data_IF_096774189412
#
_entry.id   IF_096774189412
#
_cell.length_a   1.000
_cell.length_b   1.000
_cell.length_c   1.000
_cell.angle_alpha   90.00
_cell.angle_beta   90.00
_cell.angle_gamma   90.00
#
_symmetry.space_group_name_H-M   'P 1'
#
loop_
_entity.id
_entity.type
_entity.pdbx_description
1 polymer ?
#
# COMPACT_ATOMS: atom_id res chain seq x y z
N UNK A 1 10.42 0.84 10.28
CA UNK A 1 9.18 1.30 9.59
C UNK A 1 8.70 2.61 9.37
N UNK A 2 8.49 3.75 8.05
CA UNK A 2 8.72 5.01 7.90
C UNK A 2 7.70 4.90 7.14
N UNK A 3 6.94 6.45 6.78
CA UNK A 3 5.91 6.83 5.96
C UNK A 3 6.26 6.72 4.33
N UNK A 4 7.76 6.93 4.13
CA UNK A 4 8.32 6.78 3.25
C UNK A 4 8.22 4.98 2.79
N UNK A 5 8.24 4.06 3.00
CA UNK A 5 8.32 2.89 3.25
C UNK A 5 6.81 2.67 2.43
N UNK A 6 5.55 2.98 2.83
CA UNK A 6 4.38 3.21 2.84
C UNK A 6 3.90 3.94 1.19
N UNK A 7 4.47 4.95 1.43
CA UNK A 7 4.68 6.30 0.10
C UNK A 7 4.71 5.45 -1.19
N UNK A 8 6.27 4.31 -0.96
CA UNK A 8 6.99 4.02 -2.19
C UNK A 8 6.02 2.19 -2.78
N UNK A 9 5.71 1.62 -1.95
CA UNK A 9 4.58 0.30 -1.97
C UNK A 9 3.46 1.11 -2.68
N UNK A 10 2.55 2.29 -2.00
CA UNK A 10 1.39 2.46 -2.64
C UNK A 10 1.55 3.42 -4.14
N UNK A 11 2.68 4.05 -3.92
CA UNK A 11 2.54 4.41 -5.56
C UNK A 11 3.41 3.38 -6.28
N UNK A 12 3.92 2.15 -6.31
CA UNK A 12 3.88 0.96 -6.87
C UNK A 12 2.89 0.83 -7.62
N UNK A 13 1.81 0.22 -6.59
CA UNK A 13 0.19 -0.57 -6.86
C UNK A 13 -0.77 0.57 -7.56
N UNK A 14 -0.64 2.05 -6.84
CA UNK A 14 -1.37 3.13 -7.95
C UNK A 14 -0.73 3.09 -9.30
N UNK A 15 0.48 3.28 -9.57
CA UNK A 15 1.03 3.26 -10.98
C UNK A 15 0.39 1.77 -11.56
N UNK A 16 0.26 0.65 -11.10
CA UNK A 16 -0.72 -0.50 -12.13
C UNK A 16 -2.29 0.01 -12.13
N UNK A 17 -2.65 0.34 -10.72
CA UNK A 17 -3.95 0.55 -10.79
C UNK A 17 -4.61 1.55 -11.89
N UNK A 18 -4.30 2.74 -11.75
CA UNK A 18 -4.31 3.87 -12.10
C UNK A 18 -4.75 3.63 -13.58
N UNK A 19 -3.65 3.22 -14.79
CA UNK A 19 -3.86 3.20 -15.82
C UNK A 19 -5.05 2.40 -16.66
N UNK A 20 -5.54 0.91 -15.26
CA UNK A 20 -7.13 0.72 -15.86
C UNK A 20 -8.41 1.18 -15.69
N UNK A 21 -8.02 1.92 -15.38
CA UNK A 21 -9.49 3.28 -14.59
C UNK A 21 -9.13 4.60 -15.86
N UNK A 22 -8.62 4.53 -16.85
CA UNK A 22 -8.56 5.29 -17.97
C UNK A 22 -9.34 5.37 -19.11
N UNK A 23 -9.92 6.29 -19.02
CA UNK A 23 -11.28 6.14 -20.36
C UNK A 23 -10.58 5.72 -22.05
N UNK A 24 -9.09 5.95 -22.23
CA UNK A 24 -8.56 5.82 -23.11
C UNK A 24 -8.05 3.81 -23.42
N UNK A 25 -8.15 2.93 -22.03
CA UNK A 25 -8.14 1.59 -22.04
C UNK A 25 -9.21 0.77 -22.02
N UNK A 26 -10.12 1.16 -22.33
CA UNK A 26 -11.44 0.65 -22.03
C UNK A 26 -12.95 0.65 -21.29
N UNK A 27 -12.67 2.14 -21.11
CA UNK A 27 -13.96 2.33 -20.90
C UNK A 27 -15.42 3.25 -21.38
N UNK A 28 -15.38 2.83 -22.64
CA UNK A 28 -15.98 3.64 -23.50
C UNK A 28 -18.05 3.87 -23.50
N UNK A 29 -18.18 3.16 -22.19
CA UNK A 29 -19.70 2.92 -21.32
C UNK A 29 -18.85 3.45 -20.26
N UNK A 30 -18.71 4.70 -19.65
CA UNK A 30 -18.58 5.31 -18.44
C UNK A 30 -18.94 3.93 -17.20
N UNK A 31 -17.94 3.63 -16.55
CA UNK A 31 -18.26 2.75 -15.32
C UNK A 31 -18.89 1.73 -16.02
N UNK A 32 -19.10 0.55 -16.79
CA UNK A 32 -19.40 -1.10 -16.98
C UNK A 32 -19.84 -1.19 -15.75
N UNK A 33 -20.79 -1.86 -15.05
CA UNK A 33 -20.96 -1.94 -13.40
C UNK A 33 -21.17 -3.40 -13.96
N UNK A 34 -19.74 -3.94 -14.71
CA UNK A 34 -19.57 -5.47 -14.44
C UNK A 34 -18.42 -6.03 -13.10
N UNK A 35 -18.66 -7.10 -12.71
CA UNK A 35 -17.22 -7.59 -11.54
C UNK A 35 -16.38 -7.15 -11.79
N UNK A 36 -15.79 -7.21 -13.02
CA UNK A 36 -14.19 -6.66 -13.16
C UNK A 36 -13.70 -5.15 -12.81
N UNK A 37 -14.57 -4.62 -13.43
CA UNK A 37 -14.39 -3.11 -12.67
C UNK A 37 -14.96 -2.64 -11.21
N UNK A 38 -16.15 -3.35 -10.39
CA UNK A 38 -16.12 -3.27 -9.30
C UNK A 38 -15.14 -3.69 -8.36
N UNK A 39 -14.27 -4.91 -8.60
CA UNK A 39 -13.22 -5.88 -7.86
C UNK A 39 -12.22 -4.57 -7.94
N UNK A 40 -11.60 -4.14 -9.32
CA UNK A 40 -10.52 -3.30 -9.23
C UNK A 40 -10.90 -1.97 -8.59
N UNK A 41 -11.86 -1.51 -8.38
CA UNK A 41 -12.46 0.12 -7.50
C UNK A 41 -12.26 -0.62 -5.96
N UNK A 42 -12.94 -1.70 -5.44
CA UNK A 42 -12.47 -2.41 -4.62
C UNK A 42 -11.16 -2.59 -4.14
N UNK A 43 -10.30 -3.07 -4.97
CA UNK A 43 -9.01 -3.09 -4.70
C UNK A 43 -8.17 -1.65 -4.70
N UNK A 44 -8.57 -0.80 -5.23
CA UNK A 44 -7.99 1.01 -5.17
C UNK A 44 -8.22 1.55 -4.19
N UNK A 45 -9.91 0.73 -3.55
CA UNK A 45 -10.13 1.66 -2.20
C UNK A 45 -9.33 0.93 -1.46
N UNK A 46 -9.28 -0.62 -0.92
CA UNK A 46 -8.43 -0.89 -0.03
C UNK A 46 -6.92 -0.39 -0.38
N UNK A 47 -6.15 0.03 -1.27
CA UNK A 47 -5.28 0.35 -1.28
C UNK A 47 -4.84 2.02 -0.73
N UNK A 48 -6.34 2.27 -0.84
CA UNK A 48 -6.16 4.06 -0.19
C UNK A 48 -6.31 3.98 0.90
N UNK A 49 -6.98 3.12 1.68
CA UNK A 49 -7.80 2.94 2.93
C UNK A 49 -6.32 2.59 3.92
N UNK A 50 -5.41 1.23 3.31
CA UNK A 50 -4.38 0.90 3.60
C UNK A 50 -3.31 1.95 3.63
N UNK A 51 -3.46 3.07 3.13
CA UNK A 51 -2.30 4.03 2.57
C UNK A 51 -2.64 5.34 3.56
N UNK A 52 -3.67 4.89 4.06
CA UNK A 52 -4.21 6.29 5.16
C UNK A 52 -3.39 6.15 6.55
N UNK A 53 -3.04 4.91 6.85
CA UNK A 53 -1.74 4.82 7.90
C UNK A 53 -0.75 5.89 8.09
N UNK A 54 -0.06 6.45 7.15
CA UNK A 54 0.85 7.40 6.81
C UNK A 54 0.52 8.31 7.68
N UNK A 55 -0.44 8.78 8.17
CA UNK A 55 -1.37 9.97 9.15
C UNK A 55 -0.62 9.49 10.54
N UNK A 56 -1.43 8.14 11.15
CA UNK A 56 -0.77 7.73 12.11
C UNK A 56 0.99 7.52 12.27
N UNK A 57 1.63 7.49 11.19
CA UNK A 57 2.93 7.14 11.38
C UNK A 57 3.69 8.38 12.10
N UNK A 58 3.55 9.67 11.51
CA UNK A 58 3.13 10.96 11.71
C UNK A 58 3.02 11.36 13.21
N UNK A 59 1.93 10.76 14.10
CA UNK A 59 1.83 11.28 14.97
C UNK A 59 2.61 10.08 16.07
N UNK A 60 2.95 9.01 15.72
CA UNK A 60 3.76 7.88 16.87
C UNK A 60 4.89 8.41 17.76
N UNK A 61 5.58 9.37 17.09
CA UNK A 61 6.43 9.80 18.26
C UNK A 61 6.15 10.58 19.47
N UNK A 62 4.76 11.37 19.51
CA UNK A 62 3.69 12.12 20.56
C UNK A 62 3.08 11.21 21.17
N UNK A 63 2.53 10.04 20.50
CA UNK A 63 1.82 9.20 21.17
C UNK A 63 2.19 8.33 22.67
N UNK A 64 1.69 8.42 23.54
CA UNK A 64 1.42 7.92 24.99
C UNK A 64 1.75 6.33 24.51
N UNK A 65 1.97 5.33 25.46
CA UNK A 65 2.52 4.16 25.15
C UNK A 65 1.64 3.03 25.00
N UNK A 66 0.44 3.28 25.28
CA UNK A 66 -0.59 2.36 25.04
C UNK A 66 -1.30 3.18 23.50
N UNK A 67 -1.22 4.20 23.70
CA UNK A 67 -1.96 4.50 21.62
C UNK A 67 -0.56 4.11 21.16
N UNK A 68 0.73 4.27 20.90
CA UNK A 68 1.60 3.62 20.46
C UNK A 68 1.96 2.51 20.01
N UNK A 69 1.38 1.63 20.70
CA UNK A 69 1.35 0.08 20.42
C UNK A 69 0.15 -0.27 19.48
N UNK A 70 -1.08 0.20 19.99
CA UNK A 70 -2.02 0.33 18.77
C UNK A 70 -1.65 0.93 17.01
N UNK A 71 -1.12 1.88 17.15
CA UNK A 71 -0.60 2.60 15.82
C UNK A 71 0.62 1.57 15.27
N UNK A 72 1.11 0.92 15.94
CA UNK A 72 2.57 -0.31 16.13
C UNK A 72 1.50 -1.16 15.24
N UNK A 73 0.74 -1.91 15.82
CA UNK A 73 -0.03 -3.03 15.31
C UNK A 73 -0.88 -2.54 13.82
N UNK A 74 -1.61 -1.11 13.97
CA UNK A 74 -1.98 -0.91 13.13
C UNK A 74 -0.98 -0.91 11.15
N UNK A 75 0.00 -0.30 11.69
CA UNK A 75 1.29 0.13 10.82
C UNK A 75 1.57 -1.25 10.05
N UNK A 76 1.97 -2.45 11.32
CA UNK A 76 2.07 -3.95 10.59
C UNK A 76 0.72 -4.37 9.83
N UNK A 77 -0.39 -4.17 10.15
CA UNK A 77 -1.40 -5.10 9.40
C UNK A 77 -1.77 -3.85 8.24
N UNK A 78 -1.65 -2.71 8.02
CA UNK A 78 -1.96 -2.21 6.65
C UNK A 78 -0.47 -2.34 5.64
N UNK A 79 0.71 -2.83 6.35
CA UNK A 79 1.61 -2.66 5.64
C UNK A 79 1.81 -4.46 5.14
N UNK A 80 0.75 -5.15 5.89
CA UNK A 80 0.97 -6.61 5.19
C UNK A 80 -0.36 -6.84 4.52
N UNK A 81 -1.20 -6.27 3.96
CA UNK A 81 -2.33 -5.83 3.31
C UNK A 81 -1.29 -5.26 2.10
N UNK A 82 -1.05 -3.80 2.28
CA UNK A 82 -0.26 -3.68 0.69
C UNK A 82 1.02 -4.69 0.46
N UNK A 83 1.75 -5.12 0.85
CA UNK A 83 2.34 -6.04 0.44
C UNK A 83 1.88 -7.61 -0.58
N UNK A 84 1.06 -7.68 0.27
CA UNK A 84 0.34 -9.05 -0.06
C UNK A 84 -0.82 -8.50 -1.67
N UNK A 85 -0.57 -7.17 -1.22
CA UNK A 85 -1.66 -6.52 -3.14
C UNK A 85 0.40 -7.01 -4.30
N UNK A 86 0.53 -6.20 -3.53
CA UNK A 86 1.83 -5.88 -4.25
C UNK A 86 2.72 -7.04 -4.54
N UNK A 87 2.65 -7.92 -3.96
CA UNK A 87 2.60 -9.47 -4.38
C UNK A 87 2.27 -10.10 -5.86
N UNK A 88 1.49 -9.26 -6.21
CA UNK A 88 0.67 -9.83 -7.27
C UNK A 88 1.28 -9.29 -8.88
N UNK A 89 2.45 -8.47 -8.70
CA UNK A 89 3.10 -8.12 -9.09
C UNK A 89 4.22 -8.40 -9.12
N UNK A 90 5.29 -9.40 -8.60
CA UNK A 90 6.53 -9.65 -7.92
C UNK A 90 7.89 -10.12 -9.00
N UNK A 91 6.71 -10.52 -10.66
CA UNK A 91 7.42 -10.27 -11.39
C UNK A 91 7.94 -8.80 -12.76
N UNK A 92 7.12 -7.95 -11.93
CA UNK A 92 7.34 -6.77 -12.55
C UNK A 92 9.01 -6.47 -12.74
N UNK A 93 9.54 -5.41 -13.49
CA UNK A 93 10.79 -5.11 -13.36
C UNK A 93 10.90 -4.11 -12.11
N UNK A 94 9.91 -2.94 -12.09
CA UNK A 94 9.85 -2.05 -10.83
C UNK A 94 9.72 -2.55 -9.27
N UNK A 95 9.22 -3.38 -9.14
CA UNK A 95 8.81 -4.56 -8.21
C UNK A 95 10.24 -4.81 -7.31
N UNK A 96 9.67 -3.60 -6.24
CA UNK A 96 11.49 -4.26 -5.02
C UNK A 96 11.06 -4.88 -4.03
N UNK A 97 12.37 -5.33 -3.86
CA UNK A 97 12.85 -6.47 -2.60
C UNK A 97 12.39 -5.81 -1.71
N UNK A 98 12.34 -4.91 -1.19
CA UNK A 98 11.37 -4.65 0.69
C UNK A 98 10.11 -4.69 0.21
N UNK A 99 9.24 -4.83 -0.56
CA UNK A 99 7.78 -5.19 -0.93
C UNK A 99 7.63 -6.67 -0.03
N UNK A 100 8.58 -7.57 -0.26
CA UNK A 100 8.55 -8.68 0.26
C UNK A 100 8.74 -8.63 1.22
N UNK A 101 9.34 -7.96 2.71
CA UNK A 101 9.96 -7.91 4.03
C UNK A 101 8.15 -7.74 4.81
N UNK A 102 8.60 -7.96 5.90
CA UNK A 102 7.40 -7.54 7.12
C UNK A 102 7.96 -6.10 7.57
N UNK A 103 7.24 -5.59 8.13
CA UNK A 103 6.60 -4.36 8.82
C UNK A 103 8.63 -4.29 9.65
N UNK A 104 8.58 -5.52 10.71
CA UNK A 104 9.86 -5.47 11.84
C UNK A 104 10.98 -5.80 11.00
N UNK A 105 10.97 -6.27 9.69
CA UNK A 105 12.32 -6.71 8.88
C UNK A 105 12.55 -5.15 7.96
N UNK A 106 11.91 -4.23 8.21
CA UNK A 106 12.24 -2.62 7.95
C UNK A 106 12.55 -2.14 8.89
N UNK A 107 12.25 -2.21 10.45
CA UNK A 107 12.57 -1.91 11.06
C UNK A 107 14.11 -2.04 11.08
N UNK A 108 14.01 -3.09 11.29
CA UNK A 108 15.76 -3.49 11.96
C UNK A 108 16.84 -3.83 10.82
N UNK A 109 16.57 -3.28 9.83
CA UNK A 109 17.37 -3.29 8.43
C UNK A 109 18.64 -2.01 9.30
N UNK A 110 19.81 -2.09 9.26
CA UNK A 110 21.11 -0.97 8.96
C UNK A 110 21.28 -0.48 7.77
N UNK A 111 21.13 0.76 7.85
CA UNK A 111 21.27 1.17 6.28
C UNK A 111 22.68 0.53 6.18
N UNK A 112 22.30 0.02 5.18
CA UNK A 112 23.73 -0.40 4.29
C UNK A 112 24.44 0.80 3.53
N UNK A 113 25.35 1.41 4.09
CA UNK A 113 26.36 2.51 3.60
C UNK A 113 26.96 1.48 2.24
#
# INVERSE_FOLDING_TARGET
MDVQHFTRITAFIEARLTPLFAAETGSENGFAMDDTSRALRALRGAVLEASAVKGLIGRRAEAEPALRRAIDQSVEHHWDVLRGIARQWEDHPDFAREFKRHAWELDGAPAAG
#
